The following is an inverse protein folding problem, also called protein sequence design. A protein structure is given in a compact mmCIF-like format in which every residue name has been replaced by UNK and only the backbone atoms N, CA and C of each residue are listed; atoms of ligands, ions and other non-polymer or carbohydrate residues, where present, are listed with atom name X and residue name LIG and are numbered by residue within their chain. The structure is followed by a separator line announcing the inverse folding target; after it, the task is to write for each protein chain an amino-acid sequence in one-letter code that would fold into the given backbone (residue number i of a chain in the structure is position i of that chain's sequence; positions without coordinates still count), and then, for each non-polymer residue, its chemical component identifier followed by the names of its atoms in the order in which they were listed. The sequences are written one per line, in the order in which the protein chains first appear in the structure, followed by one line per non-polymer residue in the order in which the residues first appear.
data_IF_593120992632
#
_entry.id   IF_593120992632
#
_cell.length_a   1.000
_cell.length_b   1.000
_cell.length_c   1.000
_cell.angle_alpha   90.00
_cell.angle_beta   90.00
_cell.angle_gamma   90.00
#
_symmetry.space_group_name_H-M   'P 1'
#
loop_
_entity.id
_entity.type
_entity.pdbx_description
1 polymer ?
#
# COMPACT_ATOMS: atom_id res chain seq x y z
N UNK A 1 7.87 -4.71 -10.11
CA UNK A 1 7.79 -4.22 -9.02
C UNK A 1 8.83 -3.29 -8.29
N UNK A 2 8.39 -2.43 -7.70
CA UNK A 2 9.19 -1.39 -6.80
C UNK A 2 8.53 -0.78 -6.07
N UNK A 3 9.20 -0.48 -4.73
CA UNK A 3 9.13 -0.25 -3.95
C UNK A 3 10.05 1.20 -3.77
N UNK A 4 8.64 1.78 -3.37
CA UNK A 4 9.05 3.56 -2.46
C UNK A 4 8.65 3.66 -1.20
N UNK A 5 9.64 4.42 -0.76
CA UNK A 5 9.57 4.72 0.49
C UNK A 5 9.38 6.43 0.57
N UNK A 6 8.50 6.72 1.20
CA UNK A 6 8.50 8.13 1.51
C UNK A 6 8.47 8.56 2.81
N UNK A 7 9.60 9.52 3.37
CA UNK A 7 9.81 9.68 5.19
C UNK A 7 9.03 10.76 4.81
N UNK A 8 8.76 11.36 4.39
CA UNK A 8 8.20 13.04 4.93
C UNK A 8 6.54 12.47 5.48
N UNK A 9 6.00 11.41 4.25
CA UNK A 9 4.93 11.00 4.78
C UNK A 9 4.41 9.86 5.85
N UNK A 10 5.83 9.57 5.99
CA UNK A 10 5.83 7.97 6.74
C UNK A 10 4.96 7.06 6.06
N UNK A 11 5.83 6.70 4.96
CA UNK A 11 4.68 6.04 3.91
C UNK A 11 6.06 5.00 3.08
N UNK A 12 4.97 3.49 2.40
CA UNK A 12 5.50 2.85 1.88
C UNK A 12 4.51 2.79 0.90
N UNK A 13 5.15 2.46 -0.38
CA UNK A 13 4.62 2.14 -1.27
C UNK A 13 4.97 1.06 -2.38
N UNK A 14 4.46 -0.12 -2.46
CA UNK A 14 4.59 -1.36 -2.87
C UNK A 14 3.99 -1.59 -4.46
N UNK A 15 4.46 -1.13 -5.78
CA UNK A 15 4.06 -1.04 -6.61
C UNK A 15 4.03 -2.49 -8.23
N UNK A 16 2.96 -3.51 -7.96
CA UNK A 16 3.16 -4.45 -8.31
C UNK A 16 2.92 -4.61 -9.40
N UNK A 17 2.62 -3.66 -10.21
CA UNK A 17 2.14 -3.26 -11.88
C UNK A 17 2.21 -1.62 -12.33
N UNK A 18 2.75 -1.73 -13.96
CA UNK A 18 2.83 -0.38 -14.11
C UNK A 18 1.35 0.12 -15.04
N UNK A 19 -0.03 -0.71 -14.55
CA UNK A 19 -1.24 -0.78 -14.78
C UNK A 19 -1.44 0.85 -14.41
N UNK A 20 -2.66 1.07 -14.49
CA UNK A 20 -3.21 2.36 -14.27
C UNK A 20 -4.26 1.89 -13.19
N UNK A 21 -4.10 2.86 -11.95
CA UNK A 21 -4.88 2.94 -10.97
C UNK A 21 -6.48 4.12 -10.96
N UNK A 22 -7.27 2.72 -10.75
CA UNK A 22 -8.57 3.16 -10.94
C UNK A 22 -9.54 3.42 -10.01
N UNK A 23 -9.09 2.45 -8.65
CA UNK A 23 -9.65 2.75 -7.37
C UNK A 23 -8.89 2.35 -6.22
N UNK A 24 -8.97 2.93 -5.06
CA UNK A 24 -8.19 2.35 -4.00
C UNK A 24 -9.27 2.28 -2.97
N UNK A 25 -8.82 1.53 -2.05
CA UNK A 25 -9.45 0.46 -0.86
C UNK A 25 -8.85 0.71 0.23
N UNK A 26 -9.29 1.32 1.56
CA UNK A 26 -8.72 1.01 3.01
C UNK A 26 -9.17 -0.60 3.38
N UNK A 27 -8.38 -1.62 3.41
CA UNK A 27 -8.78 -2.74 4.16
C UNK A 27 -8.36 -2.87 5.38
N UNK A 28 -7.16 -2.78 5.65
CA UNK A 28 -7.12 -2.25 7.11
C UNK A 28 -6.60 -1.07 7.85
N UNK A 29 -6.66 -0.84 8.98
CA UNK A 29 -5.93 0.65 9.53
C UNK A 29 -4.49 0.87 9.11
N UNK A 30 -4.78 1.78 8.05
CA UNK A 30 -3.74 2.79 7.49
C UNK A 30 -2.83 1.71 6.12
N UNK A 31 -3.77 0.88 5.82
CA UNK A 31 -3.30 -0.01 4.60
C UNK A 31 -4.39 0.24 3.68
N UNK A 32 -4.06 0.23 2.27
CA UNK A 32 -4.49 1.10 1.24
C UNK A 32 -4.22 -0.21 -0.16
N UNK A 33 -4.87 -0.66 -0.93
CA UNK A 33 -4.96 -1.47 -1.81
C UNK A 33 -5.48 -0.51 -2.77
N UNK A 34 -4.64 -0.66 -4.15
CA UNK A 34 -4.72 -0.17 -5.13
C UNK A 34 -5.31 -0.98 -6.48
N UNK A 35 -6.60 -1.01 -7.38
CA UNK A 35 -7.04 -2.03 -8.27
C UNK A 35 -7.21 -1.32 -9.40
N UNK A 36 -6.59 -1.72 -10.72
CA UNK A 36 -7.28 -1.88 -12.26
C UNK A 36 -8.81 -1.16 -12.10
N UNK A 37 -9.55 -0.81 -12.92
CA UNK A 37 -10.60 -0.80 -13.67
C UNK A 37 -12.02 -2.60 -13.60
N UNK A 38 -10.28 -3.47 -14.05
CA UNK A 38 -10.92 -4.99 -13.83
C UNK A 38 -10.89 -5.73 -12.34
N UNK A 39 -10.44 -4.35 -11.33
CA UNK A 39 -10.78 -5.36 -10.05
C UNK A 39 -9.41 -6.43 -9.64
N UNK A 40 -8.12 -5.97 -10.32
CA UNK A 40 -6.63 -6.82 -10.03
C UNK A 40 -6.20 -5.78 -9.58
N UNK A 41 -5.21 -6.11 -8.44
CA UNK A 41 -4.32 -5.52 -7.58
C UNK A 41 -3.06 -4.87 -8.19
N UNK A 42 -2.92 -3.45 -8.39
CA UNK A 42 -1.81 -2.89 -9.18
C UNK A 42 -0.46 -2.18 -7.69
N UNK A 43 -1.14 -1.90 -6.67
CA UNK A 43 -0.48 -1.09 -5.42
C UNK A 43 -0.75 -1.59 -4.34
N UNK A 44 -0.08 -1.43 -3.40
CA UNK A 44 -0.07 -1.55 -1.86
C UNK A 44 0.33 -0.31 -1.04
N UNK A 45 -0.59 0.51 -0.33
CA UNK A 45 0.16 1.88 -0.05
C UNK A 45 0.54 1.29 1.84
N UNK A 46 1.23 1.15 2.50
CA UNK A 46 1.00 1.75 3.83
C UNK A 46 1.49 2.81 4.67
N UNK A 47 0.48 3.59 5.39
CA UNK A 47 0.83 4.21 6.07
C UNK A 47 1.57 4.84 7.58
N UNK A 48 1.46 5.41 7.88
CA UNK A 48 1.96 5.31 9.49
C UNK A 48 3.17 3.91 9.69
N UNK A 49 4.13 3.98 8.13
CA UNK A 49 4.81 2.89 7.97
C UNK A 49 6.18 2.35 9.44
N UNK A 50 6.31 3.64 9.74
CA UNK A 50 8.01 3.67 10.77
C UNK A 50 7.04 2.80 12.37
N UNK A 51 5.66 3.37 12.37
CA UNK A 51 5.36 2.67 13.63
C UNK A 51 4.07 1.18 13.57
N UNK A 52 4.21 0.22 12.22
CA UNK A 52 4.40 -1.01 11.84
C UNK A 52 5.08 -1.69 12.60
N UNK A 53 4.94 -1.87 13.59
CA UNK A 53 6.14 -3.09 14.28
C UNK A 53 5.36 -4.49 14.05
N UNK A 54 6.45 -5.46 14.04
CA UNK A 54 5.92 -7.00 14.05
C UNK A 54 4.81 -7.05 14.79
N UNK A 55 3.43 -7.50 13.85
CA UNK A 55 2.35 -7.65 14.99
C UNK A 55 2.89 -8.87 16.23
N UNK A 56 3.25 -8.55 17.18
CA UNK A 56 3.39 -9.55 18.46
C UNK A 56 1.75 -10.55 18.18
N UNK A 57 1.75 -11.58 17.21
CA UNK A 57 0.92 -12.54 17.29
C UNK A 57 1.10 -13.60 18.58
N UNK A 58 0.09 -12.85 19.61
CA UNK A 58 0.48 -14.47 20.81
C UNK A 58 -0.13 -15.86 20.45
#
# INVERSE_FOLDING_TARGET
MLVRVDKEADAIYLELSNEPIESSEEVSDEVILDYTADGRMVGIEILQASQKSHADTP
#
